data_IF_377599090752
#
_entry.id   IF_377599090752
#
_cell.length_a   1.000
_cell.length_b   1.000
_cell.length_c   1.000
_cell.angle_alpha   90.00
_cell.angle_beta   90.00
_cell.angle_gamma   90.00
#
_symmetry.space_group_name_H-M   'P 1'
#
loop_
_entity.id
_entity.type
_entity.pdbx_description
1 polymer ?
#
# COMPACT_ATOMS: atom_id res chain seq x y z
N UNK A 1 19.82 -18.91 -4.16
CA UNK A 1 19.40 -17.28 -4.67
C UNK A 1 18.45 -17.07 -2.95
N UNK A 2 19.29 -15.75 -2.71
CA UNK A 2 18.79 -14.80 -1.42
C UNK A 2 18.45 -13.63 -1.87
N UNK A 3 17.32 -13.26 -0.91
CA UNK A 3 16.45 -12.34 -1.65
C UNK A 3 16.64 -11.29 -0.43
N UNK A 4 17.05 -10.00 -0.38
CA UNK A 4 16.59 -8.66 0.62
C UNK A 4 15.60 -7.58 0.05
N UNK A 5 14.62 -7.43 0.75
CA UNK A 5 14.03 -6.30 0.80
C UNK A 5 14.32 -4.77 1.56
N UNK A 6 14.55 -4.14 1.23
CA UNK A 6 14.76 -2.83 1.60
C UNK A 6 13.54 -1.94 1.69
N UNK A 7 13.15 -1.93 2.90
CA UNK A 7 11.33 -1.30 3.17
C UNK A 7 11.80 0.13 4.28
N UNK A 8 10.98 0.82 4.33
CA UNK A 8 10.67 2.30 5.36
C UNK A 8 9.70 2.11 6.00
N UNK A 9 10.10 2.14 7.33
CA UNK A 9 8.96 2.30 8.03
C UNK A 9 8.05 3.70 8.68
N UNK A 10 7.92 4.29 7.22
CA UNK A 10 7.08 5.23 6.96
C UNK A 10 5.94 4.70 6.77
N UNK A 11 5.13 3.96 7.24
CA UNK A 11 3.71 3.05 7.44
C UNK A 11 3.96 1.92 7.18
N UNK A 12 2.51 1.86 7.71
CA UNK A 12 2.40 0.09 7.45
C UNK A 12 2.63 -0.60 6.34
N UNK A 13 2.04 0.40 5.39
CA UNK A 13 1.66 -0.79 3.74
C UNK A 13 2.95 -0.94 2.98
N UNK A 14 4.04 -0.29 3.13
CA UNK A 14 5.04 -0.78 2.39
C UNK A 14 5.69 -2.05 3.05
N UNK A 15 5.49 -2.05 4.67
CA UNK A 15 6.40 -3.28 5.02
C UNK A 15 5.17 -4.58 5.11
N UNK A 16 3.75 -4.40 5.02
CA UNK A 16 2.88 -5.19 4.34
C UNK A 16 3.16 -5.89 2.83
N UNK A 17 3.28 -4.76 1.85
CA UNK A 17 3.93 -5.55 0.60
C UNK A 17 4.94 -6.15 0.79
N UNK A 18 5.99 -5.69 1.59
CA UNK A 18 7.52 -6.14 1.90
C UNK A 18 7.73 -8.18 2.59
N UNK A 19 6.40 -8.21 3.10
CA UNK A 19 6.01 -9.28 3.68
C UNK A 19 5.84 -9.95 3.05
N UNK A 20 4.48 -9.60 2.38
CA UNK A 20 3.41 -10.80 0.98
C UNK A 20 5.17 -11.27 -0.07
N UNK A 21 5.91 -10.07 -0.31
CA UNK A 21 6.34 -10.52 -1.37
C UNK A 21 7.63 -11.93 -0.48
N UNK A 22 7.66 -11.40 0.80
CA UNK A 22 8.84 -12.33 1.52
C UNK A 22 8.03 -13.70 1.54
N UNK A 23 6.66 -13.60 1.97
CA UNK A 23 5.82 -15.17 2.04
C UNK A 23 6.03 -16.03 0.98
N UNK A 24 5.88 -15.13 -0.61
CA UNK A 24 5.66 -15.63 -1.87
C UNK A 24 7.28 -16.57 -1.82
N UNK A 25 8.18 -15.70 -1.81
CA UNK A 25 9.48 -16.51 -1.78
C UNK A 25 9.70 -17.53 -1.28
N UNK A 26 8.92 -17.75 0.49
CA UNK A 26 9.30 -18.79 1.31
C UNK A 26 8.29 -19.89 0.73
N UNK A 27 6.97 -19.58 0.27
CA UNK A 27 6.66 -20.95 -0.71
C UNK A 27 7.27 -21.51 -1.67
N UNK A 28 8.26 -20.95 -2.23
CA UNK A 28 9.31 -21.48 -3.59
C UNK A 28 10.71 -22.18 -2.41
N UNK A 29 10.79 -22.48 -1.04
CA UNK A 29 11.90 -22.42 -0.18
C UNK A 29 12.83 -21.69 -0.71
N UNK A 30 12.82 -20.10 -1.34
CA UNK A 30 13.80 -19.34 -1.17
C UNK A 30 13.95 -18.24 -0.11
N UNK A 31 15.10 -18.18 0.27
CA UNK A 31 15.02 -17.17 1.62
C UNK A 31 15.19 -15.61 1.27
N UNK A 32 14.10 -14.65 1.61
CA UNK A 32 13.66 -13.21 1.76
C UNK A 32 13.92 -12.53 2.95
N UNK A 33 14.58 -11.88 3.54
CA UNK A 33 14.79 -11.04 4.44
C UNK A 33 14.28 -9.55 4.10
N UNK A 34 13.44 -8.88 5.07
CA UNK A 34 13.33 -7.47 5.28
C UNK A 34 13.77 -7.14 6.49
N UNK A 35 14.52 -5.89 5.74
CA UNK A 35 14.68 -4.91 6.64
C UNK A 35 14.48 -3.47 6.52
N UNK A 36 14.68 -2.21 7.56
CA UNK A 36 13.86 -1.26 7.52
C UNK A 36 15.40 -0.59 7.02
N UNK A 37 15.57 0.26 5.80
CA UNK A 37 16.78 0.89 4.88
C UNK A 37 17.08 1.88 5.81
N UNK A 38 16.39 2.51 6.65
CA UNK A 38 16.57 3.96 7.12
C UNK A 38 17.80 3.97 8.80
N UNK A 39 17.45 2.67 9.03
CA UNK A 39 18.50 2.20 9.98
C UNK A 39 20.06 2.28 10.02
N UNK A 40 20.25 2.28 8.26
CA UNK A 40 21.55 1.90 8.07
C UNK A 40 21.98 3.38 8.04
N UNK A 41 21.54 4.72 7.86
CA UNK A 41 21.91 6.36 8.02
C UNK A 41 22.19 6.50 9.14
N UNK A 42 21.84 5.97 10.47
CA UNK A 42 22.13 6.12 11.75
C UNK A 42 20.84 4.85 12.72
N UNK A 43 21.53 4.41 13.48
CA UNK A 43 20.34 3.60 14.33
C UNK A 43 18.91 4.35 15.18
N UNK A 44 19.27 5.95 15.34
CA UNK A 44 17.55 6.67 15.29
C UNK A 44 17.21 7.16 14.28
N UNK A 45 17.51 7.07 13.13
CA UNK A 45 17.22 7.65 12.31
C UNK A 45 15.89 6.94 11.50
N UNK A 46 15.73 5.83 11.85
CA UNK A 46 14.30 4.78 11.61
C UNK A 46 13.56 5.55 12.64
N UNK A 47 13.38 5.97 13.78
CA UNK A 47 12.89 5.83 14.50
C UNK A 47 12.02 7.60 14.48
N UNK A 48 13.38 8.21 14.30
CA UNK A 48 13.02 9.33 14.09
C UNK A 48 11.99 10.06 13.09
N UNK A 49 12.49 9.47 12.08
CA UNK A 49 11.52 9.61 10.54
C UNK A 49 10.13 9.08 10.96
N UNK A 50 9.98 8.04 11.03
CA UNK A 50 8.71 7.12 11.69
C UNK A 50 7.90 7.43 12.37
N UNK A 51 8.60 7.98 13.26
CA UNK A 51 7.44 8.92 14.50
C UNK A 51 7.69 10.30 13.81
N UNK A 52 8.32 11.19 13.45
CA UNK A 52 8.21 12.18 12.79
C UNK A 52 6.94 12.48 11.80
N UNK A 53 7.27 11.69 10.52
CA UNK A 53 5.99 11.12 9.77
C UNK A 53 4.44 11.07 9.93
N UNK A 54 4.73 10.07 10.89
CA UNK A 54 3.19 9.56 11.76
C UNK A 54 2.97 10.76 12.63
N UNK A 55 3.50 11.86 13.22
CA UNK A 55 2.81 12.73 13.82
C UNK A 55 3.19 13.66 12.95
N UNK A 56 3.17 14.19 11.73
CA UNK A 56 3.23 15.31 10.98
C UNK A 56 1.62 15.00 10.11
N UNK A 57 1.68 13.87 9.54
CA UNK A 57 0.59 13.14 9.08
C UNK A 57 -0.99 13.32 9.49
N UNK A 58 -0.88 12.62 11.31
CA UNK A 58 -1.67 12.77 11.88
C UNK A 58 -1.99 14.03 12.82
N UNK A 59 -1.14 15.19 12.59
CA UNK A 59 -1.92 16.28 13.22
C UNK A 59 -1.52 17.49 12.33
N UNK A 60 -0.33 17.36 11.28
CA UNK A 60 -0.39 18.53 10.15
C UNK A 60 -0.70 18.40 8.78
N UNK A 61 -1.40 17.25 8.00
CA UNK A 61 -2.35 17.05 7.09
C UNK A 61 -1.82 17.95 6.25
N UNK A 62 -2.10 19.02 6.26
CA UNK A 62 -1.79 20.16 5.38
C UNK A 62 -0.26 20.41 5.14
N UNK A 63 0.65 20.43 5.82
CA UNK A 63 2.14 20.73 5.52
C UNK A 63 2.46 19.57 5.36
N UNK A 64 2.01 18.67 5.17
CA UNK A 64 2.34 17.28 4.38
C UNK A 64 2.01 16.94 2.96
N UNK A 65 1.19 17.71 2.70
CA UNK A 65 0.27 17.75 1.73
C UNK A 65 1.38 18.63 0.85
N UNK A 66 1.32 19.84 1.28
CA UNK A 66 3.00 20.78 0.79
C UNK A 66 3.90 20.29 0.49
N UNK A 67 4.50 19.58 1.39
CA UNK A 67 5.95 18.81 1.05
C UNK A 67 6.16 17.83 -0.04
N UNK A 68 5.20 17.15 -0.37
CA UNK A 68 4.83 16.58 -1.00
C UNK A 68 4.56 16.96 -2.62
N UNK A 69 3.50 17.57 -2.61
CA UNK A 69 3.68 18.89 -3.45
C UNK A 69 4.63 19.61 -4.28
N UNK A 70 5.52 20.23 -3.25
CA UNK A 70 6.82 21.11 -3.29
C UNK A 70 7.87 19.19 -4.13
N UNK A 71 7.71 18.54 -3.28
CA UNK A 71 8.94 17.13 -3.73
C UNK A 71 8.52 16.61 -5.50
N UNK A 72 7.17 16.51 -5.15
CA UNK A 72 6.30 16.51 -6.38
C UNK A 72 7.09 17.62 -8.07
N UNK A 73 6.69 18.67 -7.55
CA UNK A 73 7.19 19.73 -8.46
C UNK A 73 8.50 19.93 -8.84
N UNK A 74 9.45 19.39 -7.45
CA UNK A 74 10.42 20.06 -8.07
C UNK A 74 11.46 18.93 -8.11
N UNK A 75 11.30 18.50 -8.91
CA UNK A 75 12.68 17.15 -9.73
C UNK A 75 13.74 17.03 -9.33
N UNK A 76 14.45 17.76 -9.22
CA UNK A 76 16.04 18.02 -8.63
C UNK A 76 16.26 17.96 -6.75
N UNK A 77 15.37 17.72 -6.31
CA UNK A 77 15.09 17.44 -4.57
C UNK A 77 16.16 16.07 -4.23
N UNK A 78 16.41 15.27 -5.25
CA UNK A 78 17.06 14.35 -4.83
C UNK A 78 18.32 14.47 -5.80
N UNK A 79 18.38 14.97 -6.84
CA UNK A 79 19.75 15.33 -7.74
C UNK A 79 20.86 15.39 -6.56
N UNK A 80 22.13 14.64 -7.23
CA UNK A 80 23.46 14.43 -7.38
C UNK A 80 24.01 15.80 -6.55
N UNK A 81 24.18 15.82 -4.93
CA UNK A 81 25.08 16.95 -4.41
C UNK A 81 23.85 17.61 -3.58
N UNK A 82 22.68 17.17 -3.84
CA UNK A 82 21.84 17.88 -3.10
C UNK A 82 21.68 17.43 -1.38
N UNK A 83 20.67 18.34 -0.60
CA UNK A 83 21.54 17.70 0.78
C UNK A 83 20.61 16.76 1.44
N UNK A 84 19.43 15.87 0.83
CA UNK A 84 18.16 14.94 0.75
C UNK A 84 19.36 14.32 0.15
N UNK A 85 20.47 13.86 -1.21
CA UNK A 85 20.61 12.93 -1.46
C UNK A 85 22.06 12.84 -0.71
N UNK A 86 22.90 13.52 0.02
CA UNK A 86 23.81 13.50 1.01
C UNK A 86 23.43 12.75 1.99
N UNK A 87 21.93 13.26 2.38
CA UNK A 87 21.54 12.80 3.59
C UNK A 87 21.44 10.50 3.78
N UNK A 88 21.17 10.51 2.58
CA UNK A 88 20.68 9.38 2.38
C UNK A 88 22.30 8.23 1.99
N UNK A 89 22.85 9.12 1.08
CA UNK A 89 24.08 8.48 0.98
C UNK A 89 25.14 8.13 1.91
N UNK A 90 24.90 8.68 3.37
CA UNK A 90 25.57 8.05 4.56
C UNK A 90 25.03 6.87 4.70
N UNK A 91 24.15 5.97 4.25
CA UNK A 91 23.91 4.64 4.62
C UNK A 91 24.31 3.91 3.61
N UNK A 92 25.02 4.25 2.28
CA UNK A 92 26.43 3.32 1.26
C UNK A 92 27.14 2.49 2.46
N UNK A 93 28.22 2.91 2.73
CA UNK A 93 29.30 1.94 3.45
C UNK A 93 28.13 1.03 4.39
N UNK A 94 27.42 0.75 5.20
CA UNK A 94 27.06 0.12 5.89
C UNK A 94 25.98 -0.84 5.43
N UNK A 95 24.99 0.00 4.34
CA UNK A 95 24.53 -0.96 3.22
C UNK A 95 25.09 -2.24 2.30
N UNK A 96 25.94 -1.37 1.71
CA UNK A 96 27.11 -2.62 0.76
C UNK A 96 27.68 -3.10 1.52
N UNK A 97 28.16 -3.17 3.18
CA UNK A 97 28.74 -4.23 3.98
C UNK A 97 27.60 -5.60 3.97
N UNK A 98 25.99 -4.61 4.61
CA UNK A 98 25.41 -5.86 4.67
C UNK A 98 24.71 -6.21 3.65
N UNK A 99 24.73 -6.08 2.67
CA UNK A 99 24.68 -6.97 0.95
C UNK A 99 25.58 -7.97 0.92
N UNK A 100 26.83 -7.16 1.07
CA UNK A 100 28.27 -8.26 0.70
C UNK A 100 27.97 -9.38 1.43
N UNK A 101 28.03 -9.09 2.88
CA UNK A 101 27.92 -10.02 4.30
C UNK A 101 27.22 -11.09 4.04
N UNK A 102 25.70 -10.34 3.78
CA UNK A 102 24.23 -11.08 4.02
C UNK A 102 24.67 -12.12 2.39
N UNK A 103 25.55 -11.93 1.51
CA UNK A 103 25.84 -12.94 0.18
C UNK A 103 24.19 -12.84 -0.72
N UNK A 104 23.46 -11.67 -0.57
CA UNK A 104 22.37 -11.67 -1.19
C UNK A 104 23.10 -11.71 -2.92
N UNK A 105 21.49 -11.80 -3.75
CA UNK A 105 21.60 -12.12 -5.16
C UNK A 105 21.14 -11.24 -5.88
N UNK A 106 19.94 -10.91 -5.24
CA UNK A 106 18.69 -9.95 -5.17
C UNK A 106 18.52 -8.89 -3.85
N UNK A 107 18.38 -7.70 -4.57
CA UNK A 107 17.61 -6.92 -3.15
C UNK A 107 16.79 -6.12 -4.06
N UNK A 108 15.23 -5.88 -3.81
CA UNK A 108 14.06 -5.32 -3.94
C UNK A 108 13.51 -3.87 -2.97
N UNK A 109 13.43 -2.82 -3.76
CA UNK A 109 12.98 -1.39 -2.88
C UNK A 109 12.27 -1.30 -2.86
N UNK A 110 10.99 -1.09 -1.27
CA UNK A 110 9.62 -1.20 -1.19
C UNK A 110 9.42 0.55 -0.94
N UNK A 111 10.41 1.12 -1.57
CA UNK A 111 9.92 2.93 -1.10
C UNK A 111 10.71 3.37 -1.98
N UNK A 112 10.96 4.52 -2.45
CA UNK A 112 11.86 5.58 -2.92
C UNK A 112 12.91 5.62 -2.88
N UNK A 113 13.11 6.15 -1.55
CA UNK A 113 14.13 5.85 -0.29
C UNK A 113 15.27 5.15 -0.58
N UNK A 114 14.56 3.96 -0.58
CA UNK A 114 15.57 2.47 -0.71
C UNK A 114 15.95 2.47 -2.32
N UNK A 115 15.57 2.74 -3.00
CA UNK A 115 15.58 2.76 -4.63
C UNK A 115 16.93 4.13 -4.59
N UNK A 116 16.84 4.82 -4.25
CA UNK A 116 17.68 5.88 -4.00
C UNK A 116 19.27 5.33 -3.62
N UNK A 117 18.83 4.81 -2.42
CA UNK A 117 20.47 4.66 -1.51
C UNK A 117 20.45 3.09 -2.02
N UNK A 118 20.15 2.51 -2.93
CA UNK A 118 20.91 1.51 -3.35
C UNK A 118 21.17 1.59 -4.65
N UNK A 119 20.84 2.70 -5.58
CA UNK A 119 21.20 3.32 -6.84
C UNK A 119 22.98 4.03 -6.31
N UNK A 120 22.83 4.80 -5.35
CA UNK A 120 24.15 5.14 -4.80
C UNK A 120 25.03 3.79 -4.99
N UNK A 121 24.62 2.91 -3.73
CA UNK A 121 25.78 1.55 -3.83
C UNK A 121 26.13 1.40 -4.99
N UNK A 122 25.32 0.98 -5.53
CA UNK A 122 25.81 0.70 -7.08
C UNK A 122 26.21 1.65 -8.02
N UNK A 123 26.02 2.61 -7.87
CA UNK A 123 27.63 3.44 -8.94
C UNK A 123 28.66 3.42 -8.48
N UNK A 124 28.60 3.48 -6.53
CA UNK A 124 30.01 3.24 -6.08
C UNK A 124 30.45 1.99 -5.94
N UNK A 125 30.11 0.86 -6.11
CA UNK A 125 30.40 -0.36 -5.55
C UNK A 125 30.26 -1.53 -6.96
N UNK A 126 30.75 -2.17 -7.71
CA UNK A 126 30.39 -3.10 -8.60
C UNK A 126 29.44 -4.35 -7.80
N UNK A 127 28.34 -4.60 -8.09
CA UNK A 127 27.68 -5.49 -7.48
C UNK A 127 26.97 -6.09 -8.47
N UNK A 128 27.56 -8.06 -8.34
CA UNK A 128 26.43 -8.67 -9.59
C UNK A 128 25.16 -9.24 -8.39
N UNK A 129 24.30 -8.00 -8.41
CA UNK A 129 23.10 -8.27 -7.66
C UNK A 129 22.00 -8.06 -8.61
N UNK A 130 21.03 -8.28 -8.68
CA UNK A 130 19.67 -8.26 -9.26
C UNK A 130 18.67 -7.15 -8.26
N UNK A 131 18.85 -6.04 -8.91
CA UNK A 131 17.73 -4.71 -8.43
C UNK A 131 16.70 -4.83 -8.84
N UNK A 132 15.66 -4.38 -7.89
CA UNK A 132 14.61 -3.79 -8.40
C UNK A 132 13.80 -3.02 -7.41
N UNK A 133 12.86 -2.36 -7.86
CA UNK A 133 11.98 -1.70 -7.19
C UNK A 133 10.34 -1.53 -7.45
N UNK A 134 9.60 -2.13 -6.30
CA UNK A 134 7.68 -1.97 -6.84
C UNK A 134 7.00 -0.89 -6.05
N UNK A 135 6.07 -0.18 -6.78
CA UNK A 135 5.25 0.69 -6.77
C UNK A 135 4.66 0.59 -5.49
N UNK A 136 4.26 1.09 -4.69
CA UNK A 136 2.64 0.79 -3.33
C UNK A 136 1.89 2.13 -3.92
N UNK A 137 1.86 2.81 -4.67
CA UNK A 137 0.94 3.70 -4.87
C UNK A 137 0.27 3.65 -6.90
N UNK A 138 -0.40 4.13 -6.76
CA UNK A 138 -1.01 4.01 -8.44
C UNK A 138 -0.93 5.54 -9.21
N UNK A 139 0.35 5.75 -9.25
CA UNK A 139 1.49 6.82 -9.64
C UNK A 139 2.92 6.77 -9.51
N UNK A 140 3.83 7.50 -10.45
CA UNK A 140 5.03 7.20 -9.94
C UNK A 140 5.75 8.10 -8.89
N UNK A 141 6.31 7.59 -8.01
CA UNK A 141 6.78 7.90 -6.60
C UNK A 141 7.76 9.44 -7.05
N UNK A 142 7.80 10.46 -6.41
CA UNK A 142 8.46 11.76 -6.31
C UNK A 142 9.88 11.41 -6.69
N UNK A 143 10.61 11.42 -7.25
CA UNK A 143 12.35 11.40 -7.31
C UNK A 143 12.42 10.24 -7.66
N UNK A 144 11.57 9.44 -7.94
CA UNK A 144 12.22 7.89 -8.64
C UNK A 144 12.48 7.80 -9.98
N UNK A 145 12.95 9.05 -10.57
CA UNK A 145 13.45 9.33 -11.53
C UNK A 145 14.86 9.23 -11.70
N UNK A 146 15.53 9.47 -10.30
CA UNK A 146 16.65 9.30 -9.63
C UNK A 146 17.54 7.96 -9.41
N UNK A 147 16.38 7.48 -9.70
CA UNK A 147 17.00 5.92 -9.29
C UNK A 147 17.50 5.23 -10.50
N UNK A 148 18.27 4.02 -10.42
CA UNK A 148 18.63 3.16 -11.46
C UNK A 148 19.12 1.67 -11.18
N UNK A 149 17.63 1.22 -11.34
CA UNK A 149 17.71 -0.34 -10.86
C UNK A 149 17.75 -1.24 -12.38
N UNK A 150 17.77 -2.51 -12.35
CA UNK A 150 17.31 -3.39 -13.61
C UNK A 150 15.68 -3.68 -13.88
N UNK A 151 14.77 -3.74 -12.35
CA UNK A 151 13.44 -3.79 -12.57
C UNK A 151 12.86 -2.54 -11.97
N UNK A 152 11.35 -2.32 -12.73
CA UNK A 152 10.67 -2.02 -11.93
C UNK A 152 9.13 -2.10 -12.26
N UNK A 153 8.95 -2.94 -10.92
CA UNK A 153 7.15 -3.49 -10.98
C UNK A 153 6.25 -2.00 -10.38
N UNK A 154 5.15 -2.49 -11.43
CA UNK A 154 4.12 -1.18 -11.43
C UNK A 154 2.84 -1.69 -11.08
N UNK A 155 1.89 -0.80 -10.73
CA UNK A 155 0.81 -1.81 -10.17
C UNK A 155 0.01 -2.02 -11.67
N UNK A 156 -0.44 -1.10 -12.56
CA UNK A 156 -1.06 -1.21 -13.70
C UNK A 156 -0.65 -0.86 -15.23
N UNK A 157 -1.10 -1.31 -15.82
CA UNK A 157 -0.46 -1.47 -17.35
C UNK A 157 -0.64 0.38 -17.66
N UNK A 158 -1.55 0.97 -17.50
CA UNK A 158 -1.77 2.39 -17.62
C UNK A 158 -1.03 3.72 -16.94
N UNK A 159 -0.05 2.72 -16.34
CA UNK A 159 1.12 3.73 -15.60
C UNK A 159 2.75 3.62 -16.48
N UNK A 160 2.24 2.20 -17.40
CA UNK A 160 3.83 2.20 -18.46
C UNK A 160 4.39 4.02 -18.70
N UNK A 161 3.07 4.31 -19.80
CA UNK A 161 3.91 5.76 -20.21
C UNK A 161 3.97 6.85 -19.40
N UNK A 162 3.22 7.07 -18.07
CA UNK A 162 3.80 7.65 -16.91
C UNK A 162 5.11 7.71 -16.66
N UNK A 163 5.32 6.14 -16.17
CA UNK A 163 7.00 5.66 -15.83
C UNK A 163 7.79 5.72 -16.88
N UNK A 164 7.63 5.36 -17.80
CA UNK A 164 8.32 6.02 -19.16
C UNK A 164 8.81 7.39 -19.51
N UNK A 165 7.65 8.41 -19.22
CA UNK A 165 7.64 10.06 -19.09
C UNK A 165 8.46 10.24 -18.02
N UNK A 166 8.91 10.10 -16.66
CA UNK A 166 9.41 10.16 -16.13
C UNK A 166 10.81 9.48 -16.54
N UNK A 167 11.22 8.53 -17.37
CA UNK A 167 12.78 8.18 -17.88
C UNK A 167 13.02 7.05 -17.46
N UNK A 168 11.82 6.02 -16.90
CA UNK A 168 12.14 4.67 -17.04
C UNK A 168 12.07 4.18 -18.15
N UNK A 169 13.45 2.99 -18.49
CA UNK A 169 13.26 2.57 -19.63
C UNK A 169 12.34 1.03 -20.08
N UNK A 170 11.41 1.49 -20.67
CA UNK A 170 10.30 0.81 -20.77
C UNK A 170 10.52 -1.16 -21.22
N UNK A 171 11.88 -1.12 -21.03
CA UNK A 171 12.60 -2.93 -20.89
C UNK A 171 12.36 -2.90 -19.23
N UNK A 172 12.68 -2.19 -18.51
CA UNK A 172 12.81 -2.44 -17.04
C UNK A 172 11.36 -2.71 -16.29
N UNK A 173 10.46 -2.06 -17.23
CA UNK A 173 9.26 -1.95 -16.76
C UNK A 173 8.14 -3.39 -16.51
N UNK A 174 7.58 -3.90 -15.36
CA UNK A 174 7.03 -4.91 -15.41
C UNK A 174 5.80 -4.40 -14.40
N UNK A 175 4.53 -4.95 -15.42
CA UNK A 175 3.31 -4.87 -14.59
C UNK A 175 2.75 -6.05 -13.57
N UNK A 176 3.23 -5.94 -12.12
CA UNK A 176 2.72 -6.88 -11.13
C UNK A 176 1.64 -6.64 -10.30
N UNK A 177 1.13 -5.60 -10.26
CA UNK A 177 -0.18 -5.57 -9.45
C UNK A 177 0.57 -4.71 -8.00
N UNK A 178 -0.14 -4.31 -7.39
CA UNK A 178 0.79 -3.82 -5.78
C UNK A 178 0.40 -5.33 -4.92
N UNK A 179 2.08 -5.75 -4.50
CA UNK A 179 1.45 -7.04 -3.52
C UNK A 179 0.33 -6.62 -2.21
N UNK A 180 -0.45 -7.86 -2.22
CA UNK A 180 -1.05 -7.70 -1.17
C UNK A 180 -0.95 -9.52 -0.41
N UNK A 181 -1.43 -9.41 0.69
CA UNK A 181 -0.76 -10.82 1.64
C UNK A 181 -2.01 -11.60 0.45
N UNK A 182 -1.35 -13.17 0.89
CA UNK A 182 -1.99 -14.22 0.16
C UNK A 182 -3.38 -14.40 0.64
N UNK A 183 -3.73 -14.18 1.81
CA UNK A 183 -5.26 -14.47 2.50
C UNK A 183 -6.28 -13.54 2.05
N UNK A 184 -5.75 -12.67 1.38
CA UNK A 184 -6.95 -11.78 0.46
C UNK A 184 -7.27 -12.27 -0.99
N UNK A 185 -5.98 -12.65 -1.68
CA UNK A 185 -6.40 -13.77 -2.89
C UNK A 185 -7.26 -14.46 -3.01
N UNK A 186 -7.79 -15.23 -1.56
CA UNK A 186 -9.00 -16.31 -1.06
C UNK A 186 -9.88 -15.70 -0.50
N UNK A 187 -11.39 -15.87 -0.94
CA UNK A 187 -12.60 -15.49 -0.91
C UNK A 187 -13.33 -16.39 -0.12
N UNK A 188 -13.59 -16.00 1.72
CA UNK A 188 -14.09 -17.28 2.22
C UNK A 188 -15.79 -16.52 1.98
N UNK A 189 -16.70 -17.26 2.06
CA UNK A 189 -18.69 -17.10 1.84
C UNK A 189 -18.84 -15.72 3.07
N UNK A 190 -19.41 -15.08 2.08
CA UNK A 190 -20.10 -14.65 2.84
C UNK A 190 -20.77 -14.18 3.83
N UNK A 191 -21.51 -15.14 4.53
CA UNK A 191 -22.24 -15.32 5.32
C UNK A 191 -21.66 -16.22 6.93
N UNK A 192 -20.52 -16.90 6.16
CA UNK A 192 -19.53 -17.11 7.27
C UNK A 192 -19.02 -15.70 8.17
N UNK A 193 -18.09 -14.93 7.20
CA UNK A 193 -17.52 -13.89 7.34
C UNK A 193 -18.60 -12.91 8.22
N UNK A 194 -19.53 -12.73 7.88
CA UNK A 194 -20.39 -12.38 8.73
C UNK A 194 -20.80 -12.66 10.30
N UNK A 195 -20.96 -13.74 10.07
CA UNK A 195 -20.90 -14.66 11.45
C UNK A 195 -19.68 -14.66 12.25
N UNK A 196 -18.63 -14.20 11.90
CA UNK A 196 -17.08 -14.46 12.41
C UNK A 196 -17.21 -12.86 13.57
N UNK A 197 -17.84 -11.80 12.41
CA UNK A 197 -17.75 -10.60 13.21
C UNK A 197 -19.49 -10.45 14.07
N UNK A 198 -19.89 -11.30 13.94
CA UNK A 198 -21.24 -10.97 14.66
C UNK A 198 -22.22 -9.91 13.66
N UNK A 199 -22.44 -10.10 12.46
CA UNK A 199 -23.09 -9.29 11.41
C UNK A 199 -24.16 -10.55 11.13
N UNK A 200 -25.40 -9.90 10.69
CA UNK A 200 -26.76 -10.74 10.36
C UNK A 200 -25.97 -10.95 9.43
N UNK A 201 -26.49 -12.51 9.15
CA UNK A 201 -26.13 -12.57 7.14
C UNK A 201 -27.44 -11.74 6.31
N UNK A 202 -28.53 -11.34 6.57
CA UNK A 202 -29.15 -10.98 5.64
C UNK A 202 -29.24 -9.30 5.65
N UNK A 203 -28.10 -8.94 6.65
CA UNK A 203 -28.12 -7.63 6.45
C UNK A 203 -26.83 -7.08 6.01
N UNK A 204 -26.71 -5.52 4.97
CA UNK A 204 -26.04 -5.16 4.57
C UNK A 204 -25.15 -4.74 5.17
N UNK A 205 -23.67 -4.70 5.19
CA UNK A 205 -22.44 -4.79 5.82
C UNK A 205 -21.67 -3.44 5.30
N UNK A 206 -21.56 -2.58 6.18
CA UNK A 206 -20.46 -1.45 6.06
C UNK A 206 -19.09 -1.92 6.53
N UNK A 207 -17.64 -1.69 6.24
CA UNK A 207 -16.79 -1.63 6.84
C UNK A 207 -16.01 -0.29 6.87
N UNK A 208 -15.59 0.44 7.61
CA UNK A 208 -15.41 1.69 8.03
C UNK A 208 -13.97 1.63 8.46
N UNK A 209 -12.81 1.29 7.68
CA UNK A 209 -11.37 1.24 8.40
C UNK A 209 -10.17 2.26 7.16
N UNK A 210 -9.80 3.29 8.12
CA UNK A 210 -8.75 4.49 7.94
C UNK A 210 -7.44 3.91 7.99
N UNK A 211 -7.29 3.12 7.65
CA UNK A 211 -5.77 2.42 7.97
C UNK A 211 -5.43 1.95 9.09
N UNK A 212 -4.49 1.68 9.49
CA UNK A 212 -3.45 1.07 10.55
C UNK A 212 -3.81 1.77 11.88
N UNK A 213 -3.73 3.02 11.61
CA UNK A 213 -3.95 3.91 12.68
C UNK A 213 -4.78 4.68 13.19
N UNK A 214 -6.32 3.96 12.53
CA UNK A 214 -7.58 5.13 12.30
C UNK A 214 -7.25 6.61 12.66
N UNK A 215 -6.71 6.89 11.39
CA UNK A 215 -6.72 8.58 11.44
C UNK A 215 -7.78 8.76 10.81
N UNK A 216 -8.19 10.67 10.47
CA UNK A 216 -9.18 11.11 9.81
C UNK A 216 -10.37 11.10 10.71
N UNK A 217 -11.45 11.70 10.36
CA UNK A 217 -12.84 11.81 10.41
C UNK A 217 -13.91 11.06 11.11
N UNK A 218 -13.03 9.66 11.60
CA UNK A 218 -14.22 8.73 11.34
C UNK A 218 -15.16 8.67 12.24
N UNK A 219 -14.91 9.53 13.65
CA UNK A 219 -16.29 9.75 14.28
C UNK A 219 -17.11 10.85 14.17
N UNK A 220 -17.11 11.92 13.12
CA UNK A 220 -17.73 12.39 12.73
C UNK A 220 -18.75 11.18 11.40
N UNK A 221 -17.87 10.60 10.63
CA UNK A 221 -18.78 10.04 9.90
C UNK A 221 -19.40 9.12 10.57
N UNK A 222 -19.14 7.91 11.67
CA UNK A 222 -20.07 6.90 11.87
C UNK A 222 -21.29 7.60 12.57
N UNK A 223 -21.03 8.91 13.31
CA UNK A 223 -22.38 9.84 13.42
C UNK A 223 -23.15 9.87 12.43
N UNK A 224 -22.73 10.13 11.32
CA UNK A 224 -23.74 10.54 9.73
C UNK A 224 -24.26 9.21 9.34
N UNK A 225 -23.05 8.46 9.38
CA UNK A 225 -23.66 6.69 8.74
C UNK A 225 -24.91 5.91 10.48
N UNK A 226 -24.71 6.42 10.93
CA UNK A 226 -25.60 5.83 11.69
C UNK A 226 -26.95 6.49 12.07
N UNK A 227 -27.12 7.70 11.72
CA UNK A 227 -28.03 8.53 11.85
C UNK A 227 -29.36 7.76 10.34
N UNK A 228 -27.72 7.31 9.25
CA UNK A 228 -29.10 7.15 7.79
C UNK A 228 -29.25 5.84 8.20
N UNK A 229 -28.15 4.85 8.28
CA UNK A 229 -28.46 3.08 8.32
C UNK A 229 -30.11 2.95 8.63
N UNK A 230 -30.55 2.25 7.75
CA UNK A 230 -31.77 1.49 8.32
C UNK A 230 -31.67 0.10 8.95
N UNK A 231 -32.37 -0.49 9.64
CA UNK A 231 -32.58 -1.69 10.71
C UNK A 231 -31.70 -2.97 9.66
N UNK A 232 -32.41 -2.91 8.23
CA UNK A 232 -31.33 -3.99 7.47
C UNK A 232 -29.90 -3.84 7.14
N UNK A 233 -29.22 -2.59 8.29
CA UNK A 233 -28.01 -2.38 7.36
C UNK A 233 -27.26 -2.09 8.86
N UNK A 234 -26.08 -2.74 8.86
CA UNK A 234 -24.61 -2.49 9.62
C UNK A 234 -23.52 -2.01 9.54
N UNK A 235 -22.61 -1.60 10.13
CA UNK A 235 -21.27 -0.94 9.85
C UNK A 235 -20.53 -1.27 11.20
N UNK A 236 -19.34 -1.93 10.46
CA UNK A 236 -17.95 -2.10 11.64
C UNK A 236 -16.84 -1.02 11.41
N UNK A 237 -16.62 -0.35 12.18
CA UNK A 237 -15.66 0.76 12.56
C UNK A 237 -14.70 0.16 12.86
N UNK A 238 -13.69 0.20 12.49
CA UNK A 238 -12.22 0.00 12.49
C UNK A 238 -11.51 0.76 13.37
N UNK A 239 -10.85 0.72 14.66
CA UNK A 239 -10.51 2.09 14.89
C UNK A 239 -8.55 1.90 15.06
N UNK A 240 -8.01 0.69 14.47
CA UNK A 240 -6.76 0.39 14.72
C UNK A 240 -6.12 0.33 15.69
N UNK A 241 -4.71 1.14 15.69
CA UNK A 241 -4.09 1.38 16.90
C UNK A 241 -4.47 2.45 18.07
N UNK A 242 -5.40 3.38 17.49
CA UNK A 242 -6.29 4.44 18.22
C UNK A 242 -7.02 3.81 19.14
N UNK A 243 -6.49 3.66 20.36
CA UNK A 243 -7.41 3.51 21.83
C UNK A 243 -8.37 4.44 22.17
N UNK A 244 -8.23 5.33 22.10
CA UNK A 244 -9.05 6.90 22.43
C UNK A 244 -10.75 6.70 21.74
N UNK A 245 -10.00 6.66 20.43
CA UNK A 245 -11.06 6.52 19.41
C UNK A 245 -12.25 5.43 19.81
N UNK A 246 -11.33 4.16 19.91
CA UNK A 246 -12.12 2.73 20.26
C UNK A 246 -12.63 3.33 21.50
N UNK A 247 -12.72 3.54 22.78
CA UNK A 247 -13.08 4.00 23.78
C UNK A 247 -14.27 4.58 23.45
N UNK A 248 -13.80 6.01 23.05
CA UNK A 248 -14.82 6.69 22.72
C UNK A 248 -16.35 6.34 22.14
N UNK A 249 -15.78 5.83 20.60
CA UNK A 249 -16.64 5.02 19.71
C UNK A 249 -17.85 3.82 20.62
N UNK A 250 -17.12 2.96 21.19
CA UNK A 250 -17.69 1.81 22.09
C UNK A 250 -18.61 2.49 23.32
N UNK A 251 -18.67 3.74 23.83
CA UNK A 251 -19.03 3.95 24.97
C UNK A 251 -20.50 4.79 24.43
N UNK A 252 -20.31 5.63 23.16
CA UNK A 252 -21.14 6.41 21.90
C UNK A 252 -21.97 5.23 21.85
N UNK A 253 -21.83 3.88 21.20
CA UNK A 253 -22.73 2.92 20.40
C UNK A 253 -23.22 1.38 21.39
N UNK A 254 -22.66 1.56 22.50
CA UNK A 254 -23.22 0.56 23.39
C UNK A 254 -24.25 -0.16 23.19
N UNK A 255 -24.88 0.76 23.10
CA UNK A 255 -26.43 0.32 22.94
C UNK A 255 -27.42 0.35 21.25
N UNK A 256 -26.51 0.52 20.23
CA UNK A 256 -26.86 0.55 18.91
C UNK A 256 -26.12 -0.61 18.22
N UNK A 257 -26.96 -1.61 17.97
CA UNK A 257 -26.78 -3.54 17.65
C UNK A 257 -26.46 -2.94 16.03
N UNK A 258 -26.48 -2.11 15.01
CA UNK A 258 -25.70 -1.98 13.82
C UNK A 258 -24.68 -1.08 13.91
N UNK A 259 -23.87 -1.26 14.73
CA UNK A 259 -22.83 -0.16 14.88
C UNK A 259 -22.13 -1.19 15.92
N UNK A 260 -20.89 -1.45 15.20
CA UNK A 260 -19.85 -2.93 15.67
C UNK A 260 -18.72 -2.07 15.71
N UNK A 261 -17.65 -1.81 16.81
CA UNK A 261 -16.45 -1.06 17.44
C UNK A 261 -15.46 -2.17 17.08
N UNK A 262 -14.59 -1.86 16.38
CA UNK A 262 -13.54 -2.73 16.62
C UNK A 262 -12.33 -1.93 16.67
N UNK A 263 -11.05 -2.60 17.75
CA UNK A 263 -10.40 -2.17 17.57
C UNK A 263 -9.41 -2.57 16.51
N UNK A 264 -8.01 -3.01 16.82
CA UNK A 264 -6.72 -3.52 16.06
C UNK A 264 -7.52 -5.24 15.34
N UNK A 265 -7.51 -4.91 14.22
CA UNK A 265 -7.69 -6.26 13.74
C UNK A 265 -7.27 -7.43 12.83
N UNK A 266 -6.74 -8.34 13.38
CA UNK A 266 -5.49 -9.32 12.70
C UNK A 266 -5.28 -9.98 11.45
N UNK A 267 -7.64 -10.49 11.10
CA UNK A 267 -7.44 -10.83 9.87
C UNK A 267 -8.59 -9.62 9.24
N UNK A 268 -8.47 -8.77 8.52
CA UNK A 268 -8.40 -7.83 7.56
C UNK A 268 -9.42 -8.70 6.53
N UNK A 269 -8.73 -9.51 6.03
CA UNK A 269 -9.11 -10.13 4.47
C UNK A 269 -10.61 -10.68 5.10
N UNK A 270 -11.00 -11.85 6.04
CA UNK A 270 -12.10 -12.06 6.54
C UNK A 270 -13.16 -11.19 6.67
N UNK A 271 -12.73 -10.17 7.75
CA UNK A 271 -13.90 -8.61 7.65
C UNK A 271 -14.31 -8.20 6.31
N UNK A 272 -13.09 -8.01 5.15
CA UNK A 272 -13.65 -7.68 4.12
C UNK A 272 -14.55 -8.82 2.95
N UNK A 273 -14.45 -10.03 3.74
CA UNK A 273 -15.32 -10.58 2.79
C UNK A 273 -16.76 -10.89 3.37
N UNK A 274 -16.73 -9.92 4.90
CA UNK A 274 -18.31 -9.91 5.29
C UNK A 274 -18.81 -8.71 5.23
N UNK A 275 -18.31 -7.88 3.88
CA UNK A 275 -19.11 -6.67 3.89
C UNK A 275 -19.62 -6.25 2.57
N UNK A 276 -20.01 -5.42 1.95
CA UNK A 276 -20.94 -5.07 0.69
C UNK A 276 -20.22 -4.14 0.03
N UNK A 277 -19.96 -3.02 1.17
CA UNK A 277 -19.37 -1.75 1.30
C UNK A 277 -18.04 -1.47 1.88
N UNK A 278 -17.06 -0.78 1.55
CA UNK A 278 -15.77 -0.39 1.94
C UNK A 278 -15.62 1.22 2.18
N UNK A 279 -15.49 1.82 3.36
CA UNK A 279 -15.28 2.81 3.48
C UNK A 279 -13.74 3.09 3.78
N UNK A 280 -12.86 3.97 3.25
CA UNK A 280 -11.68 4.02 3.47
C UNK A 280 -10.82 5.20 3.13
N UNK A 281 -9.50 5.46 3.36
CA UNK A 281 -8.80 6.43 2.33
C UNK A 281 -8.37 5.38 1.49
N UNK A 282 -8.35 6.62 0.68
CA UNK A 282 -7.05 5.73 -0.87
C UNK A 282 -5.70 5.67 -0.84
N UNK A 283 -5.47 5.03 1.00
CA UNK A 283 -4.31 4.49 0.23
C UNK A 283 -3.55 3.12 -0.47
N UNK A 284 -3.03 3.23 -1.24
CA UNK A 284 -2.23 2.07 -2.18
C UNK A 284 -2.71 0.67 -1.79
N UNK A 285 -2.13 0.36 -0.43
CA UNK A 285 -2.77 -1.12 0.18
C UNK A 285 -4.18 -1.45 0.36
N UNK A 286 -4.72 -0.42 0.97
CA UNK A 286 -5.96 -0.38 1.24
C UNK A 286 -7.29 -0.25 0.10
N UNK A 287 -6.82 0.28 -1.06
CA UNK A 287 -7.23 0.38 -2.39
C UNK A 287 -7.12 -1.14 -2.89
N UNK A 288 -5.91 -1.80 -2.91
CA UNK A 288 -5.58 -2.61 -3.86
C UNK A 288 -6.37 -4.25 -2.73
N UNK A 289 -6.23 -4.17 -1.66
CA UNK A 289 -6.77 -5.25 -1.15
C UNK A 289 -8.40 -5.08 -1.12
N UNK A 290 -9.16 -4.18 -1.42
CA UNK A 290 -10.19 -3.99 -1.38
C UNK A 290 -10.74 -4.52 -3.16
N UNK A 291 -10.11 -4.20 -3.73
CA UNK A 291 -9.86 -4.52 -5.49
C UNK A 291 -9.52 -5.77 -5.67
N UNK A 292 -8.97 -6.44 -4.87
CA UNK A 292 -8.81 -8.47 -4.97
C UNK A 292 -9.87 -8.66 -4.15
N UNK A 293 -10.28 -8.05 -3.52
CA UNK A 293 -12.00 -8.82 -2.55
C UNK A 293 -12.75 -8.39 -4.12
N UNK A 294 -12.75 -7.63 -4.77
CA UNK A 294 -13.64 -7.20 -5.87
C UNK A 294 -14.65 -6.18 -5.25
N UNK A 295 -14.25 -5.57 -3.51
CA UNK A 295 -14.99 -5.08 -3.09
C UNK A 295 -15.54 -3.46 -3.38
N UNK A 296 -16.66 -2.77 -3.76
CA UNK A 296 -16.76 -1.86 -3.68
C UNK A 296 -16.55 -0.63 -2.73
N UNK A 297 -16.09 0.63 -3.01
CA UNK A 297 -15.43 1.62 -1.75
C UNK A 297 -15.75 3.00 -1.97
N UNK A 298 -16.34 3.24 -0.75
CA UNK A 298 -16.48 5.23 -1.26
C UNK A 298 -15.13 5.41 -0.20
N UNK A 299 -14.39 6.54 -1.13
CA UNK A 299 -13.22 6.76 -0.45
C UNK A 299 -13.00 8.03 0.31
N UNK A 300 -12.69 8.30 1.23
CA UNK A 300 -12.68 9.38 2.64
C UNK A 300 -11.44 10.03 1.73
N UNK A 301 -12.08 12.14 1.97
CA UNK A 301 -11.08 12.71 0.91
C UNK A 301 -9.11 12.59 1.14
N UNK A 302 -8.37 12.48 0.31
CA UNK A 302 -7.16 12.29 0.45
C UNK A 302 -6.17 13.12 1.25
N UNK A 303 -5.65 12.75 1.73
CA UNK A 303 -4.40 13.87 2.81
C UNK A 303 -3.75 14.31 2.13
N UNK A 304 -3.13 13.48 1.32
CA UNK A 304 -1.77 14.15 0.30
C UNK A 304 -1.65 13.42 -0.85
N UNK A 305 -1.25 13.93 -2.11
CA UNK A 305 -0.48 13.52 -3.48
C UNK A 305 -0.86 12.26 -3.73
N UNK A 306 -0.24 11.55 -3.45
CA UNK A 306 -0.34 9.77 -3.55
C UNK A 306 -1.51 9.45 -3.36
N UNK A 307 -2.18 9.73 -2.33
CA UNK A 307 -3.95 9.59 -2.28
C UNK A 307 -4.20 9.87 -3.29
N UNK A 308 -4.45 11.08 -3.72
CA UNK A 308 -5.11 11.56 -4.71
C UNK A 308 -5.58 11.23 -5.72
N UNK A 309 -3.67 10.32 -6.50
CA UNK A 309 -3.82 9.57 -7.50
C UNK A 309 -4.41 7.98 -7.33
N UNK A 310 -4.29 7.56 -6.36
CA UNK A 310 -4.96 6.52 -6.52
C UNK A 310 -6.43 6.62 -6.09
N UNK A 311 -7.08 8.06 -5.65
CA UNK A 311 -8.42 8.01 -5.59
C UNK A 311 -8.84 7.93 -6.77
N UNK A 312 -8.09 9.05 -7.85
CA UNK A 312 -8.81 9.11 -9.73
C UNK A 312 -8.61 7.84 -9.88
N UNK A 313 -7.37 7.06 -9.81
CA UNK A 313 -6.83 5.91 -10.64
C UNK A 313 -8.77 4.82 -10.60
N UNK A 314 -8.84 5.05 -9.26
CA UNK A 314 -10.45 3.83 -8.99
C UNK A 314 -11.54 4.77 -9.10
N UNK A 315 -12.05 6.52 -8.76
CA UNK A 315 -12.94 7.20 -9.29
C UNK A 315 -13.21 6.93 -11.20
N UNK A 316 -12.33 7.13 -11.63
CA UNK A 316 -12.33 7.03 -13.17
C UNK A 316 -13.28 5.57 -14.08
N UNK A 317 -12.03 4.43 -13.17
CA UNK A 317 -12.39 3.12 -13.25
C UNK A 317 -14.23 2.85 -12.93
N UNK A 318 -14.64 4.02 -12.64
CA UNK A 318 -15.82 3.40 -11.88
C UNK A 318 -16.30 1.97 -10.88
N UNK A 319 -14.77 2.30 -9.92
CA UNK A 319 -14.70 1.84 -9.06
C UNK A 319 -14.60 1.40 -7.72
N UNK A 320 -14.76 2.95 -7.41
CA UNK A 320 -14.96 4.07 -6.30
C UNK A 320 -16.33 4.91 -6.41
N UNK A 321 -16.58 5.76 -5.27
CA UNK A 321 -16.72 7.13 -5.12
C UNK A 321 -16.01 7.91 -4.48
N UNK A 322 -16.64 9.23 -3.87
CA UNK A 322 -16.97 9.61 -3.06
C UNK A 322 -17.31 10.99 -3.35
N UNK A 323 -16.95 12.08 -2.11
CA UNK A 323 -17.85 13.23 -1.79
C UNK A 323 -16.52 14.60 -1.29
N UNK A 324 -17.41 15.65 -1.69
CA UNK A 324 -16.64 16.81 -1.21
C UNK A 324 -16.59 17.28 -0.02
N UNK A 325 -17.23 16.44 1.07
CA UNK A 325 -17.36 16.79 2.31
C UNK A 325 -17.64 15.32 2.84
N UNK A 326 -17.64 14.85 4.58
CA UNK A 326 -17.42 13.44 5.22
C UNK A 326 -19.13 13.70 5.03
N UNK A 327 -20.19 14.59 4.79
CA UNK A 327 -21.66 14.20 4.72
C UNK A 327 -21.79 13.52 3.57
N UNK A 328 -21.40 14.08 2.44
CA UNK A 328 -21.45 13.92 0.69
C UNK A 328 -20.87 12.25 0.95
N UNK A 329 -19.73 12.17 1.71
CA UNK A 329 -19.65 10.94 1.85
C UNK A 329 -20.30 10.06 2.49
N UNK A 330 -20.99 10.10 3.75
CA UNK A 330 -22.02 9.13 4.17
C UNK A 330 -23.06 8.98 3.38
N UNK A 331 -23.36 9.94 2.78
CA UNK A 331 -24.84 10.23 1.55
C UNK A 331 -24.43 9.06 0.50
N UNK A 332 -23.36 9.39 -0.29
CA UNK A 332 -22.69 8.37 -1.43
C UNK A 332 -22.94 6.67 -0.84
N UNK A 333 -22.24 6.43 0.71
CA UNK A 333 -22.30 5.19 1.15
C UNK A 333 -23.56 4.57 1.22
N UNK A 334 -24.55 5.38 1.79
CA UNK A 334 -25.76 4.91 2.64
C UNK A 334 -26.83 4.76 0.81
N UNK A 335 -26.76 5.49 -0.04
CA UNK A 335 -27.28 5.45 -1.18
C UNK A 335 -26.23 4.40 -2.28
N UNK A 336 -25.07 4.36 -2.09
CA UNK A 336 -24.54 3.17 -3.45
C UNK A 336 -25.50 1.69 -2.00
N UNK A 337 -25.14 2.21 -0.80
CA UNK A 337 -25.47 0.24 0.09
C UNK A 337 -27.21 -0.01 -1.09
N UNK A 338 -27.80 1.24 -0.74
CA UNK A 338 -29.00 0.80 -1.83
C UNK A 338 -29.25 0.55 -2.90
N UNK A 339 -28.25 0.42 -4.12
CA UNK A 339 -28.11 0.64 -5.52
C UNK A 339 -27.38 -1.11 -5.66
N UNK A 340 -28.38 -2.37 -5.24
CA UNK A 340 -27.51 -3.54 -5.96
C UNK A 340 -26.42 -3.86 -6.86
N UNK A 341 -27.58 -3.06 -8.23
CA UNK A 341 -27.14 -3.14 -9.71
C UNK A 341 -26.02 -2.63 -9.35
N UNK A 342 -26.24 -1.18 -9.18
CA UNK A 342 -24.30 0.11 -9.03
C UNK A 342 -23.26 -1.17 -8.28
N UNK A 343 -23.22 -1.52 -7.28
CA UNK A 343 -22.79 -2.11 -6.35
C UNK A 343 -22.18 -3.52 -6.81
N UNK A 344 -23.01 -4.19 -7.84
CA UNK A 344 -22.73 -5.47 -9.01
C UNK A 344 -21.56 -4.63 -9.66
N UNK A 345 -22.29 -4.20 -10.59
CA UNK A 345 -21.39 -3.28 -11.60
C UNK A 345 -19.55 -2.88 -11.03
N UNK A 346 -19.76 -2.31 -9.88
CA UNK A 346 -18.40 -1.98 -9.36
C UNK A 346 -17.62 -3.02 -9.08
N UNK A 347 -18.58 -4.17 -8.05
CA UNK A 347 -17.64 -5.27 -7.96
C UNK A 347 -17.10 -5.68 -9.11
N UNK A 348 -18.30 -6.12 -10.37
CA UNK A 348 -17.18 -6.57 -11.83
C UNK A 348 -16.19 -6.00 -12.41
N UNK A 349 -16.29 -4.89 -11.88
CA UNK A 349 -15.14 -4.06 -12.77
C UNK A 349 -13.54 -3.83 -11.75
N UNK A 350 -14.25 -3.94 -10.49
CA UNK A 350 -12.80 -4.52 -9.59
C UNK A 350 -12.32 -5.63 -9.69
N UNK A 351 -12.96 -6.66 -10.10
CA UNK A 351 -12.64 -8.44 -10.48
C UNK A 351 -12.30 -8.57 -11.86
N UNK A 352 -12.59 -7.54 -12.80
CA UNK A 352 -11.66 -7.81 -13.87
C UNK A 352 -10.44 -6.78 -13.88
N UNK A 353 -10.08 -6.32 -13.27
CA UNK A 353 -8.41 -5.63 -12.89
C UNK A 353 -7.58 -6.91 -12.28
N UNK A 354 -7.86 -7.83 -12.01
CA UNK A 354 -7.29 -8.90 -11.70
C UNK A 354 -5.78 -8.33 -11.10
N UNK A 355 -5.92 -8.29 -9.84
CA UNK A 355 -4.85 -7.92 -9.15
C UNK A 355 -4.34 -8.52 -7.90
N UNK A 356 -5.07 -10.08 -7.90
CA UNK A 356 -4.49 -11.13 -6.79
C UNK A 356 -3.27 -11.65 -8.19
N UNK A 357 -2.67 -12.14 -6.68
CA UNK A 357 -1.24 -12.82 -7.28
C UNK A 357 0.13 -11.84 -7.48
N UNK A 358 -0.30 -10.34 -6.98
CA UNK A 358 1.11 -9.89 -7.48
C UNK A 358 2.42 -10.07 -6.83
N UNK A 359 2.63 -10.43 -5.67
CA UNK A 359 3.79 -11.28 -5.04
C UNK A 359 4.12 -12.32 -5.73
N UNK A 360 3.06 -13.00 -6.39
CA UNK A 360 3.66 -14.11 -6.99
C UNK A 360 4.68 -13.71 -8.11
N UNK A 361 3.90 -13.09 -8.93
CA UNK A 361 4.44 -11.95 -10.21
C UNK A 361 6.15 -11.78 -10.18
N UNK A 362 5.52 -11.12 -9.06
CA UNK A 362 7.06 -10.17 -8.92
C UNK A 362 8.09 -11.22 -8.27
N UNK A 363 7.92 -12.28 -7.76
CA UNK A 363 8.74 -13.56 -7.13
C UNK A 363 9.03 -13.90 -8.72
N UNK A 364 8.21 -14.20 -9.18
CA UNK A 364 8.29 -15.02 -10.94
C UNK A 364 9.29 -14.78 -11.94
N UNK A 365 8.92 -13.04 -11.56
CA UNK A 365 9.96 -12.26 -12.72
C UNK A 365 11.29 -12.24 -12.03
N UNK A 366 11.68 -12.08 -11.36
CA UNK A 366 12.37 -12.09 -9.93
C UNK A 366 13.56 -13.07 -10.34
N UNK A 367 12.64 -13.92 -10.25
CA UNK A 367 13.21 -15.47 -10.34
C UNK A 367 14.28 -15.81 -11.61
N UNK A 368 12.84 -15.62 -12.77
CA UNK A 368 13.27 -15.56 -14.73
C UNK A 368 14.30 -14.74 -14.51
N UNK A 369 14.19 -13.41 -14.28
CA UNK A 369 15.82 -12.65 -14.54
C UNK A 369 16.91 -12.68 -14.15
N UNK A 370 16.71 -13.55 -13.08
CA UNK A 370 18.38 -13.60 -11.73
C UNK A 370 18.60 -15.03 -12.52
N UNK A 371 17.99 -15.95 -13.44
CA UNK A 371 18.26 -17.21 -13.69
C UNK A 371 19.20 -16.54 -15.70
N UNK A 372 18.10 -15.64 -15.82
CA UNK A 372 19.08 -14.93 -17.26
C UNK A 372 20.40 -14.31 -16.95
N UNK A 373 20.40 -13.29 -15.90
CA UNK A 373 21.98 -13.10 -15.55
C UNK A 373 22.89 -13.80 -14.97
N UNK A 374 22.36 -15.42 -14.43
CA UNK A 374 23.38 -15.91 -14.00
C UNK A 374 24.14 -16.95 -15.35
N UNK A 375 23.23 -17.24 -16.24
CA UNK A 375 23.64 -17.75 -17.32
C UNK A 375 24.31 -17.01 -18.37
N UNK A 376 24.32 -15.42 -18.15
CA UNK A 376 25.00 -14.64 -19.12
C UNK A 376 26.29 -14.78 -18.51
N UNK A 377 26.56 -13.85 -17.37
CA UNK A 377 27.54 -14.31 -16.41
C UNK A 377 28.81 -15.45 -16.82
N UNK A 378 28.19 -16.83 -16.71
CA UNK A 378 28.40 -17.93 -16.98
C UNK A 378 29.18 -18.41 -18.71
N UNK A 379 28.88 -17.45 -19.17
CA UNK A 379 29.10 -17.72 -20.50
C UNK A 379 29.97 -16.72 -21.58
N UNK A 380 30.32 -15.59 -20.30
CA UNK A 380 30.86 -14.08 -20.62
C UNK A 380 32.03 -14.57 -19.24
N UNK A 381 32.93 -15.56 -18.83
CA UNK A 381 33.37 -15.80 -17.54
C UNK A 381 34.47 -16.71 -17.89
N UNK A 382 34.05 -17.48 -19.11
CA UNK A 382 35.21 -18.53 -19.47
C UNK A 382 36.23 -17.88 -20.44
#
# INVERSE_FOLDING_TARGET
>A
MKVLILSCNTGGGHNACAKAICDSFAEKGISCTSVDALAFISGRTSSVMSNGHTWIYRHCPRLFSMGYARADKKRSSFSEGSAAYKFFAKSTPELYKFIVRGGYDVVICAHVFTALMLTDVLKKHKLSILSAFFATDYTFSPSGDQSDLDLYFIPDTALVSEFEGYGIDGKKIRVSGIPTRSEFATRREMADAKKAFGIHENHAHIVVMSGSMGCGPIKKLTKLLSASLSHEQEVTVVCGTNKSLFAELSDMYENDPRIHIKGYIKDVSLLLDSADLYLTKPGGISVTEAAVKGLPMVLLNAVAGCEEYNMNFFLERGCAMTGKDIKEIAEAAVSLLSDREKLSKMSKTLNNLNYAGAANNIRDDIIKCKGEMDSYERLHTV
#
